data_IF_497028098271
#
_entry.id   IF_497028098271
#
_cell.length_a   1.000
_cell.length_b   1.000
_cell.length_c   1.000
_cell.angle_alpha   90.00
_cell.angle_beta   90.00
_cell.angle_gamma   90.00
#
_symmetry.space_group_name_H-M   'P 1'
#
loop_
_entity.id
_entity.type
_entity.pdbx_description
1 polymer ?
#
# COMPACT_ATOMS: atom_id res chain seq x y z
N UNK A 1 41.04 27.08 60.47
CA UNK A 1 40.07 26.62 61.57
C UNK A 1 38.97 26.44 60.49
N UNK A 2 38.05 25.16 61.17
CA UNK A 2 36.96 24.79 60.48
C UNK A 2 36.05 25.24 60.32
N UNK A 3 35.47 25.46 59.09
CA UNK A 3 34.01 25.30 58.91
C UNK A 3 33.35 24.23 58.31
N UNK A 4 32.62 23.20 58.14
CA UNK A 4 32.14 22.01 57.14
C UNK A 4 30.49 22.57 56.83
N UNK A 5 29.97 22.08 55.41
CA UNK A 5 28.71 21.75 55.74
C UNK A 5 27.51 22.30 54.85
N UNK A 6 26.64 21.85 54.07
CA UNK A 6 26.97 20.55 53.09
C UNK A 6 25.80 21.00 52.02
N UNK A 7 25.50 19.95 51.23
CA UNK A 7 23.83 19.48 50.45
C UNK A 7 24.25 20.56 48.94
N UNK A 8 24.31 19.52 47.58
CA UNK A 8 23.01 19.03 47.37
C UNK A 8 23.20 17.79 46.31
N UNK A 9 22.87 17.00 47.05
CA UNK A 9 22.88 15.67 45.81
C UNK A 9 21.14 16.14 44.73
N UNK A 10 21.45 16.68 44.02
CA UNK A 10 20.77 15.56 43.07
C UNK A 10 21.38 15.25 41.53
N UNK A 11 21.24 14.29 41.33
CA UNK A 11 21.69 13.37 39.92
C UNK A 11 20.37 12.81 39.15
N UNK A 12 19.58 12.84 38.82
CA UNK A 12 18.21 12.95 38.43
C UNK A 12 18.43 10.90 37.63
N UNK A 13 18.18 10.64 38.37
CA UNK A 13 18.10 8.86 37.68
C UNK A 13 16.91 8.62 36.07
N UNK A 14 17.32 8.79 35.34
CA UNK A 14 16.55 8.96 33.98
C UNK A 14 16.07 8.02 34.02
N UNK A 15 14.70 7.04 34.25
CA UNK A 15 14.21 5.64 34.34
C UNK A 15 13.70 5.84 32.44
N UNK A 16 14.49 5.05 31.42
CA UNK A 16 13.90 4.72 30.39
C UNK A 16 12.81 4.27 30.75
N UNK A 17 11.96 4.93 30.44
CA UNK A 17 10.59 4.17 30.09
C UNK A 17 10.23 3.37 28.44
N UNK A 18 10.54 2.20 28.79
CA UNK A 18 10.52 1.48 27.30
C UNK A 18 9.21 1.23 27.91
N UNK A 19 8.32 1.95 26.55
CA UNK A 19 7.01 1.87 26.04
C UNK A 19 7.01 1.02 24.94
N UNK A 20 6.76 -0.41 25.56
CA UNK A 20 6.16 -1.53 24.59
C UNK A 20 4.94 -1.06 24.08
N UNK A 21 5.05 -0.63 22.67
CA UNK A 21 4.24 -0.51 21.83
C UNK A 21 3.48 -1.86 21.22
N UNK A 22 2.69 -2.15 22.11
CA UNK A 22 1.85 -3.28 21.53
C UNK A 22 0.93 -2.68 20.45
N UNK A 23 1.35 -3.09 19.09
CA UNK A 23 0.50 -2.74 18.15
C UNK A 23 -0.93 -3.53 18.09
N UNK A 24 -1.70 -2.87 19.01
CA UNK A 24 -3.24 -3.73 18.95
C UNK A 24 -3.99 -3.73 17.56
N UNK A 25 -3.76 -4.94 16.65
CA UNK A 25 -5.05 -4.98 15.79
C UNK A 25 -6.38 -4.42 15.74
N UNK A 26 -6.37 -2.94 15.27
CA UNK A 26 -7.83 -2.69 15.28
C UNK A 26 -8.91 -3.83 14.63
N UNK A 27 -9.90 -3.64 15.65
CA UNK A 27 -10.81 -4.57 14.96
C UNK A 27 -11.48 -3.72 13.68
N UNK A 28 -11.85 -4.63 13.32
CA UNK A 28 -12.33 -4.29 11.22
C UNK A 28 -13.54 -3.39 11.78
N UNK A 29 -14.27 -2.19 11.52
CA UNK A 29 -15.49 -1.96 11.70
C UNK A 29 -16.55 -2.71 10.75
N UNK A 30 -17.92 -2.81 11.13
CA UNK A 30 -19.05 -3.79 10.41
C UNK A 30 -19.32 -2.67 9.17
N UNK A 31 -19.08 -1.38 9.26
CA UNK A 31 -19.18 -0.61 7.95
C UNK A 31 -18.63 -1.17 6.93
N UNK A 32 -17.03 -1.22 6.99
CA UNK A 32 -16.29 -1.48 5.98
C UNK A 32 -16.53 -2.79 5.63
N UNK A 33 -16.72 -3.94 6.54
CA UNK A 33 -16.97 -5.66 6.17
C UNK A 33 -18.55 -5.40 5.20
N UNK A 34 -19.61 -5.15 5.97
CA UNK A 34 -20.91 -4.95 4.94
C UNK A 34 -20.24 -3.89 3.40
N UNK A 35 -19.62 -2.89 3.33
CA UNK A 35 -19.48 -2.29 2.04
C UNK A 35 -18.62 -3.26 1.09
N UNK A 36 -17.70 -3.86 1.69
CA UNK A 36 -17.06 -5.21 0.85
C UNK A 36 -18.00 -6.42 0.59
N UNK A 37 -18.70 -6.99 1.29
CA UNK A 37 -20.04 -7.66 0.90
C UNK A 37 -20.84 -7.53 -0.03
N UNK A 38 -21.15 -5.86 0.12
CA UNK A 38 -22.37 -6.04 -1.22
C UNK A 38 -21.38 -5.33 -2.36
N UNK A 39 -20.10 -4.96 -2.42
CA UNK A 39 -19.63 -4.56 -3.68
C UNK A 39 -18.94 -6.12 -4.16
N UNK A 40 -18.47 -7.13 -3.48
CA UNK A 40 -17.69 -8.36 -3.39
C UNK A 40 -18.85 -9.44 -3.49
N UNK A 41 -20.07 -9.71 -3.44
CA UNK A 41 -21.27 -10.80 -3.04
C UNK A 41 -20.64 -12.32 -3.20
N UNK A 42 -19.34 -12.39 -4.07
CA UNK A 42 -19.18 -13.44 -4.90
C UNK A 42 -17.36 -13.98 -4.47
N UNK A 43 -17.36 -13.02 -3.06
CA UNK A 43 -16.05 -12.77 -3.08
C UNK A 43 -15.65 -14.60 -1.75
N UNK A 44 -14.56 -15.04 -1.84
CA UNK A 44 -14.38 -16.19 -1.42
C UNK A 44 -12.97 -15.96 -0.70
N UNK A 45 -12.49 -16.59 0.14
CA UNK A 45 -11.10 -16.53 0.79
C UNK A 45 -10.29 -15.65 1.68
N UNK A 46 -11.49 -14.48 1.96
CA UNK A 46 -11.34 -13.20 2.42
C UNK A 46 -10.48 -13.07 3.79
N UNK A 47 -9.28 -12.56 2.95
CA UNK A 47 -8.37 -12.19 4.21
C UNK A 47 -8.66 -10.53 4.71
N UNK A 48 -8.24 -10.39 6.00
CA UNK A 48 -8.51 -8.46 6.07
C UNK A 48 -7.24 -8.08 6.70
N UNK A 49 -6.66 -6.61 6.64
CA UNK A 49 -5.32 -6.21 6.86
C UNK A 49 -5.60 -5.01 7.61
N UNK A 50 -5.02 -4.36 8.58
CA UNK A 50 -5.20 -2.90 8.70
C UNK A 50 -4.39 -2.38 8.62
N UNK A 51 -4.42 -1.67 7.69
CA UNK A 51 -3.03 -0.70 7.27
C UNK A 51 -3.15 0.50 7.76
N UNK A 52 -3.09 1.05 9.32
CA UNK A 52 -3.09 2.48 9.47
C UNK A 52 -3.99 3.18 9.34
N UNK A 53 -4.07 3.67 8.35
CA UNK A 53 -4.24 4.75 7.29
C UNK A 53 -6.08 3.71 6.39
N UNK A 54 -6.04 2.51 6.17
CA UNK A 54 -6.49 2.15 5.07
C UNK A 54 -7.01 0.48 5.52
N UNK A 55 -8.56 0.09 5.97
CA UNK A 55 -8.60 -1.54 5.76
C UNK A 55 -8.30 -2.26 4.43
N UNK A 56 -7.85 -3.38 4.44
CA UNK A 56 -7.64 -3.88 3.06
C UNK A 56 -8.40 -5.30 3.04
N UNK A 57 -9.36 -5.79 1.87
CA UNK A 57 -9.46 -7.18 1.84
C UNK A 57 -8.74 -7.41 0.70
N UNK A 58 -8.15 -8.99 1.20
CA UNK A 58 -7.75 -9.33 0.23
C UNK A 58 -8.55 -10.95 -0.06
N UNK A 59 -8.99 -11.22 -1.54
CA UNK A 59 -10.09 -11.95 -1.54
C UNK A 59 -9.79 -12.66 -2.90
N UNK A 60 -10.40 -14.04 -3.44
CA UNK A 60 -10.69 -14.25 -4.78
C UNK A 60 -12.26 -14.44 -5.38
N UNK A 61 -12.12 -13.47 -6.46
CA UNK A 61 -13.18 -13.34 -7.06
C UNK A 61 -12.99 -14.03 -8.53
N UNK A 62 -13.82 -14.86 -9.17
CA UNK A 62 -13.73 -15.62 -10.66
C UNK A 62 -12.40 -16.30 -10.51
N UNK A 63 -11.70 -16.71 -9.42
CA UNK A 63 -10.75 -17.30 -9.50
C UNK A 63 -9.39 -16.56 -9.43
N UNK A 64 -9.45 -15.30 -9.56
CA UNK A 64 -8.38 -13.88 -9.56
C UNK A 64 -8.61 -13.49 -7.85
N UNK A 65 -7.35 -13.30 -7.40
CA UNK A 65 -6.79 -12.57 -5.98
C UNK A 65 -6.78 -11.27 -6.91
N UNK A 66 -7.68 -10.68 -5.62
CA UNK A 66 -7.67 -8.92 -5.79
C UNK A 66 -7.39 -8.51 -4.27
N UNK A 67 -6.39 -7.43 -4.29
CA UNK A 67 -7.06 -6.43 -2.83
C UNK A 67 -8.02 -5.11 -3.15
N UNK A 68 -8.91 -5.46 -2.45
CA UNK A 68 -9.98 -4.23 -2.52
C UNK A 68 -9.41 -3.24 -0.93
N UNK A 69 -9.41 -1.96 -0.94
CA UNK A 69 -8.97 -0.94 0.07
C UNK A 69 -10.28 -0.23 0.45
N UNK A 70 -10.49 -0.10 1.41
CA UNK A 70 -11.25 0.97 2.10
C UNK A 70 -11.09 1.91 3.26
N UNK A 71 -11.57 3.06 3.66
CA UNK A 71 -11.03 3.95 4.76
C UNK A 71 -12.39 3.55 5.75
N UNK A 72 -11.84 3.91 6.91
CA UNK A 72 -12.75 3.66 8.12
C UNK A 72 -14.36 3.93 7.83
N UNK A 73 -14.56 5.21 7.13
CA UNK A 73 -16.25 4.97 7.26
C UNK A 73 -16.83 4.07 6.28
N UNK A 74 -15.84 2.82 5.56
CA UNK A 74 -16.56 1.66 4.60
C UNK A 74 -16.65 2.58 2.88
N UNK A 75 -15.82 3.43 2.72
CA UNK A 75 -15.89 3.81 1.33
C UNK A 75 -14.79 3.14 0.69
N UNK A 76 -15.30 2.52 -0.09
CA UNK A 76 -14.37 1.99 -1.30
C UNK A 76 -13.33 2.83 -2.22
N UNK A 77 -12.14 2.63 -1.75
CA UNK A 77 -10.58 3.06 -2.46
C UNK A 77 -10.26 3.38 -3.92
N UNK A 78 -10.73 1.77 -3.67
CA UNK A 78 -9.84 1.28 -4.64
C UNK A 78 -9.74 -0.51 -4.79
N UNK A 79 -9.73 -1.39 -5.99
CA UNK A 79 -9.53 -2.33 -6.01
C UNK A 79 -8.21 -3.10 -7.03
N UNK A 80 -7.11 -3.90 -6.54
CA UNK A 80 -5.90 -3.97 -7.79
C UNK A 80 -5.69 -5.50 -7.76
N UNK A 81 -5.40 -6.02 -8.44
CA UNK A 81 -5.03 -7.44 -8.56
C UNK A 81 -3.64 -6.86 -9.52
N UNK A 82 -2.82 -8.16 -9.35
CA UNK A 82 -1.47 -8.52 -10.36
C UNK A 82 -2.23 -8.89 -11.73
N UNK A 83 -1.90 -8.72 -12.63
CA UNK A 83 -2.37 -8.67 -14.56
C UNK A 83 -0.93 -9.31 -15.49
N UNK A 84 -0.98 -9.72 -16.34
CA UNK A 84 0.04 -9.96 -17.26
C UNK A 84 0.26 -8.60 -17.81
N UNK A 85 1.78 -8.46 -18.67
CA UNK A 85 1.86 -7.52 -19.60
C UNK A 85 1.24 -7.55 -20.80
N UNK A 86 0.88 -8.73 -21.22
CA UNK A 86 -0.47 -8.91 -22.40
C UNK A 86 -1.65 -8.27 -22.25
N UNK A 87 -2.05 -8.60 -20.79
CA UNK A 87 -3.18 -7.74 -20.75
C UNK A 87 -3.23 -6.22 -20.88
N UNK A 88 -2.43 -5.44 -20.06
CA UNK A 88 -2.68 -4.05 -20.25
C UNK A 88 -2.89 -3.12 -21.52
N UNK A 89 -3.04 -1.98 -21.68
CA UNK A 89 -3.46 -1.78 -23.00
C UNK A 89 -2.37 -1.21 -23.98
N UNK A 90 -2.01 -0.93 -24.73
CA UNK A 90 -0.91 -1.21 -25.95
C UNK A 90 -0.41 0.38 -25.69
N UNK A 91 -1.71 1.47 -25.15
CA UNK A 91 -1.13 2.64 -24.91
C UNK A 91 -0.23 2.90 -23.78
N UNK A 92 -0.56 1.79 -22.77
CA UNK A 92 0.35 1.73 -21.53
C UNK A 92 1.76 1.07 -21.74
N UNK A 93 1.91 0.12 -22.51
CA UNK A 93 3.12 0.10 -23.38
C UNK A 93 3.91 0.61 -24.05
N UNK A 94 3.77 1.59 -24.83
CA UNK A 94 4.15 2.49 -26.04
C UNK A 94 4.52 3.43 -24.48
N UNK A 95 3.78 3.93 -23.46
CA UNK A 95 4.10 5.00 -22.20
C UNK A 95 5.54 4.22 -21.36
N UNK A 96 5.32 3.18 -21.31
CA UNK A 96 6.50 2.65 -20.81
C UNK A 96 8.17 3.05 -21.45
N UNK A 97 7.45 2.47 -22.87
CA UNK A 97 8.58 2.68 -24.07
C UNK A 97 9.27 3.57 -24.72
N UNK A 98 8.26 4.70 -24.25
CA UNK A 98 9.15 6.47 -24.34
C UNK A 98 9.01 7.04 -22.72
N UNK A 99 9.52 6.33 -21.84
CA UNK A 99 9.29 6.52 -20.91
C UNK A 99 11.38 6.44 -20.49
N UNK A 100 11.58 7.46 -19.23
CA UNK A 100 13.13 6.89 -18.83
C UNK A 100 13.59 5.99 -18.45
N UNK A 101 12.79 4.57 -18.53
CA UNK A 101 12.43 3.54 -18.02
C UNK A 101 12.77 2.45 -18.79
N UNK A 102 12.70 2.61 -20.35
CA UNK A 102 12.26 1.65 -21.04
C UNK A 102 13.60 0.54 -21.39
N UNK A 103 14.68 0.82 -20.76
CA UNK A 103 15.27 0.23 -20.86
C UNK A 103 15.44 -0.77 -18.98
N UNK A 104 14.63 -0.63 -18.66
CA UNK A 104 14.58 -1.43 -17.39
C UNK A 104 13.35 -2.94 -17.47
N UNK A 105 13.63 -3.67 -16.58
CA UNK A 105 12.51 -5.05 -16.85
C UNK A 105 11.28 -5.09 -16.12
N UNK A 106 10.47 -5.08 -16.35
CA UNK A 106 8.78 -5.15 -15.69
C UNK A 106 8.68 -6.49 -15.09
N UNK A 107 9.03 -6.59 -13.70
CA UNK A 107 9.03 -7.61 -13.22
C UNK A 107 7.55 -7.82 -12.81
N UNK A 108 6.59 -6.97 -12.58
CA UNK A 108 5.21 -6.96 -11.92
C UNK A 108 4.35 -6.12 -12.48
N UNK A 109 2.87 -6.49 -12.86
CA UNK A 109 2.34 -5.34 -13.22
C UNK A 109 0.69 -5.51 -12.78
N UNK A 110 0.34 -4.93 -11.92
CA UNK A 110 -0.68 -4.20 -11.23
C UNK A 110 -1.96 -3.22 -11.99
N UNK A 111 -3.17 -3.84 -12.19
CA UNK A 111 -4.67 -2.89 -12.52
C UNK A 111 -4.85 -2.48 -11.13
N UNK A 112 -5.24 -1.08 -11.56
CA UNK A 112 -5.97 -0.68 -10.36
C UNK A 112 -7.23 0.37 -11.10
N UNK A 113 -8.41 -0.60 -10.11
CA UNK A 113 -9.45 0.30 -10.45
C UNK A 113 -9.58 1.07 -9.16
N UNK A 114 -10.47 2.23 -9.92
CA UNK A 114 -10.71 3.40 -8.34
C UNK A 114 -11.95 4.02 -9.03
N UNK A 115 -12.70 4.62 -7.96
CA UNK A 115 -13.60 5.46 -8.59
C UNK A 115 -13.96 6.49 -9.73
N UNK A 116 -15.08 6.63 -9.91
CA UNK A 116 -16.02 6.87 -11.14
C UNK A 116 -14.99 5.92 -12.69
N UNK A 117 -15.14 5.02 -13.25
CA UNK A 117 -14.68 4.03 -13.74
C UNK A 117 -13.52 4.58 -14.28
N UNK A 118 -12.55 4.84 -13.36
CA UNK A 118 -10.80 5.04 -13.47
C UNK A 118 -10.07 3.80 -13.35
N UNK A 119 -9.36 3.38 -14.65
CA UNK A 119 -8.09 2.64 -14.35
C UNK A 119 -7.03 2.76 -14.72
N UNK A 120 -6.19 2.28 -13.81
CA UNK A 120 -4.49 3.30 -13.77
C UNK A 120 -4.24 1.64 -13.95
N UNK A 121 -2.32 1.53 -13.92
CA UNK A 121 -1.37 0.09 -13.80
C UNK A 121 -0.42 0.68 -13.35
N UNK A 122 -0.07 -0.47 -12.23
CA UNK A 122 1.26 -0.14 -11.43
C UNK A 122 1.93 -0.95 -12.29
N UNK A 123 3.63 -0.46 -12.90
CA UNK A 123 4.94 -1.28 -13.20
C UNK A 123 5.15 -1.07 -12.44
N UNK A 124 5.88 -2.83 -11.81
CA UNK A 124 6.76 -2.35 -10.96
C UNK A 124 8.15 -2.93 -11.90
N UNK A 125 9.32 -2.06 -12.19
CA UNK A 125 9.95 -1.93 -13.01
C UNK A 125 11.49 -2.11 -12.36
N UNK A 126 12.64 -3.21 -12.63
CA UNK A 126 13.99 -3.26 -12.02
C UNK A 126 14.71 -3.24 -12.94
N UNK A 127 16.02 -2.27 -12.86
CA UNK A 127 17.18 -2.09 -13.42
C UNK A 127 18.02 -3.18 -12.69
N UNK A 128 18.54 -2.94 -11.44
CA UNK A 128 18.64 -4.86 -10.52
C UNK A 128 18.11 -4.68 -9.58
N UNK A 129 18.93 -6.05 -8.67
CA UNK A 129 18.04 -5.67 -7.36
C UNK A 129 17.39 -4.76 -6.20
N UNK A 130 19.05 -3.98 -6.30
CA UNK A 130 18.31 -2.38 -5.64
C UNK A 130 17.88 -1.39 -6.68
N UNK A 131 17.85 -1.41 -7.71
CA UNK A 131 17.14 -0.48 -8.47
C UNK A 131 16.00 -0.91 -8.92
N UNK A 132 15.15 -0.57 -8.32
CA UNK A 132 13.50 -1.09 -8.07
C UNK A 132 12.52 0.33 -8.29
N UNK A 133 11.24 0.16 -9.11
CA UNK A 133 10.38 1.60 -9.06
C UNK A 133 9.19 0.80 -9.16
N UNK A 134 8.23 1.90 -8.67
CA UNK A 134 6.82 1.69 -9.21
C UNK A 134 6.66 2.96 -10.00
N UNK A 135 5.98 2.80 -11.04
CA UNK A 135 5.92 3.47 -12.29
C UNK A 135 3.92 3.44 -12.46
N UNK A 136 3.37 4.65 -12.28
CA UNK A 136 2.15 4.16 -12.12
C UNK A 136 1.49 5.62 -13.70
N UNK A 137 0.67 4.42 -14.81
CA UNK A 137 0.05 4.88 -15.91
C UNK A 137 -1.17 4.91 -15.53
N UNK A 138 -1.72 6.32 -16.59
CA UNK A 138 -3.42 6.08 -16.91
C UNK A 138 -3.26 5.28 -17.65
N UNK A 139 -4.97 4.96 -18.00
CA UNK A 139 -5.50 3.97 -19.18
C UNK A 139 -4.54 4.64 -20.40
N UNK A 140 -4.29 5.51 -20.59
CA UNK A 140 -3.68 6.40 -22.09
C UNK A 140 -2.32 6.28 -22.56
N UNK A 141 -1.41 5.61 -21.55
CA UNK A 141 -0.24 5.61 -21.39
C UNK A 141 0.82 6.75 -20.99
N UNK A 142 -0.01 7.92 -20.33
CA UNK A 142 0.66 9.17 -19.48
C UNK A 142 1.12 8.68 -18.22
N UNK A 143 2.79 8.38 -17.85
CA UNK A 143 2.98 8.35 -16.38
C UNK A 143 2.39 9.18 -15.62
N UNK A 144 1.83 9.24 -14.71
CA UNK A 144 1.26 9.95 -13.24
C UNK A 144 2.31 10.20 -12.42
N UNK A 145 3.12 9.39 -11.96
CA UNK A 145 4.01 8.99 -10.88
C UNK A 145 5.63 7.76 -11.06
N UNK A 146 6.50 8.12 -10.35
CA UNK A 146 7.15 7.08 -10.53
C UNK A 146 7.40 6.82 -9.23
N UNK A 147 8.11 6.04 -8.42
CA UNK A 147 8.13 6.20 -6.79
C UNK A 147 9.22 5.18 -6.87
N UNK A 148 10.17 5.48 -5.42
CA UNK A 148 11.02 4.21 -5.38
C UNK A 148 10.45 2.91 -4.36
N UNK A 149 10.41 1.93 -4.72
CA UNK A 149 10.10 0.92 -4.11
C UNK A 149 11.75 0.32 -3.40
N UNK A 150 11.36 0.45 -1.51
CA UNK A 150 12.46 0.27 -0.22
C UNK A 150 12.02 -1.18 -0.13
#
# INVERSE_FOLDING_TARGET
MKKLFPAALFFLSLSLLSISASAQIRKIPATVTDAFKEKYPDATSVEWRDKLSVFSAIFVNDGVTYEARYNSKGEWLNTENEVTTEDIPEAVQEGYDKSKYADWSIEKVHQIILPGDVTQYRLHVGKTDLQKKNLLFNSKGRLLKDKITL
#
